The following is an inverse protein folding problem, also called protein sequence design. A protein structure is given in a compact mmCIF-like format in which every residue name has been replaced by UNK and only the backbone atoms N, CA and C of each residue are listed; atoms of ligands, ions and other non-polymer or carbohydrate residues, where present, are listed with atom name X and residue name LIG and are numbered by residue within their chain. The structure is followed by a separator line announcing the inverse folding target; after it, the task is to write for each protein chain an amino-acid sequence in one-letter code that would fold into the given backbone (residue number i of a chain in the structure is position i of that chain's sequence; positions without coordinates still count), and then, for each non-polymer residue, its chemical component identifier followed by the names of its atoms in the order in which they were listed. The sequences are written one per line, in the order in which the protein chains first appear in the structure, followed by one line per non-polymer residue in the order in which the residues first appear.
data_IF_192676369742
#
_entry.id   IF_192676369742
#
_cell.length_a   1.000
_cell.length_b   1.000
_cell.length_c   1.000
_cell.angle_alpha   90.00
_cell.angle_beta   90.00
_cell.angle_gamma   90.00
#
_symmetry.space_group_name_H-M   'P 1'
#
loop_
_entity.id
_entity.type
_entity.pdbx_description
1 polymer ?
#
# COMPACT_ATOMS: atom_id res chain seq x y z
N UNK A 1 -10.18 7.87 18.78
CA UNK A 1 -10.34 8.52 17.59
C UNK A 1 -10.51 7.27 16.43
N UNK A 2 -10.14 6.67 16.17
CA UNK A 2 -10.86 5.67 14.88
C UNK A 2 -11.67 5.16 15.34
N UNK A 3 -12.86 5.06 16.10
CA UNK A 3 -13.92 4.76 16.59
C UNK A 3 -15.31 5.98 16.49
N UNK A 4 -14.31 7.34 16.79
CA UNK A 4 -14.99 8.03 15.97
C UNK A 4 -15.33 8.46 14.95
N UNK A 5 -14.85 8.33 13.64
CA UNK A 5 -14.31 8.52 12.45
C UNK A 5 -14.74 7.38 11.87
N UNK A 6 -15.46 6.41 12.19
CA UNK A 6 -16.01 5.57 11.56
C UNK A 6 -15.94 4.15 11.83
N UNK A 7 -16.51 3.24 10.69
CA UNK A 7 -16.25 1.75 10.51
C UNK A 7 -15.24 1.67 9.86
N UNK A 8 -14.88 1.95 8.72
CA UNK A 8 -14.42 2.29 7.80
C UNK A 8 -12.58 2.07 8.28
N UNK A 9 -12.47 2.86 9.14
CA UNK A 9 -11.09 3.17 9.89
C UNK A 9 -10.52 2.42 11.12
N UNK A 10 -9.64 1.55 10.43
CA UNK A 10 -8.48 0.74 11.49
C UNK A 10 -8.16 1.93 11.98
N UNK A 11 -7.74 0.87 13.73
CA UNK A 11 -6.33 1.53 14.13
C UNK A 11 -5.27 1.71 13.73
N UNK A 12 -4.66 0.55 12.92
CA UNK A 12 -3.28 0.83 11.98
C UNK A 12 -3.67 2.17 10.93
N UNK A 13 -4.81 2.03 10.70
CA UNK A 13 -4.44 3.53 9.49
C UNK A 13 -4.57 4.72 10.31
N UNK A 14 -5.28 5.06 11.21
CA UNK A 14 -5.61 6.12 11.80
C UNK A 14 -4.13 6.33 12.90
N UNK A 15 -3.54 5.34 13.17
CA UNK A 15 -2.03 5.65 13.30
C UNK A 15 -0.80 5.90 12.22
N UNK A 16 -1.34 5.23 11.21
CA UNK A 16 -0.29 5.96 9.83
C UNK A 16 -0.56 7.23 9.42
N UNK A 17 -2.10 7.89 9.43
CA UNK A 17 -2.23 8.89 9.41
C UNK A 17 -1.67 10.08 10.28
N UNK A 18 -1.86 9.53 11.44
CA UNK A 18 -0.62 10.34 12.46
C UNK A 18 0.57 10.77 11.83
N UNK A 19 0.58 9.55 12.14
CA UNK A 19 2.51 9.24 11.56
C UNK A 19 2.50 10.02 9.71
N UNK A 20 1.74 10.34 9.34
CA UNK A 20 2.19 11.39 8.21
C UNK A 20 1.50 12.99 8.23
N UNK A 21 1.01 13.04 9.31
CA UNK A 21 1.26 14.70 9.73
C UNK A 21 -0.22 14.79 9.16
N UNK A 22 -0.98 13.79 8.93
CA UNK A 22 -2.33 13.96 8.57
C UNK A 22 -3.84 14.21 9.43
N UNK A 23 -3.36 14.30 10.52
CA UNK A 23 -4.54 14.69 11.74
C UNK A 23 -3.74 15.77 12.69
N UNK A 24 -4.38 16.78 12.72
CA UNK A 24 -4.20 18.21 13.28
C UNK A 24 -5.53 18.07 14.88
N UNK A 25 -4.99 18.69 15.70
CA UNK A 25 -5.97 18.72 16.75
C UNK A 25 -5.92 20.04 17.43
N UNK A 26 -6.49 20.41 18.20
CA UNK A 26 -6.99 22.10 17.90
C UNK A 26 -6.02 22.91 17.16
N UNK A 27 -5.51 22.99 15.41
CA UNK A 27 -5.20 23.65 14.87
C UNK A 27 -3.25 22.76 14.93
N UNK A 28 -2.84 22.11 15.99
CA UNK A 28 -1.86 21.63 15.66
C UNK A 28 -1.61 20.19 15.51
N UNK A 29 -0.46 20.24 14.25
CA UNK A 29 -0.59 18.46 13.71
C UNK A 29 0.42 17.85 15.24
N UNK A 30 -0.43 16.40 14.81
CA UNK A 30 -0.40 15.70 16.02
C UNK A 30 0.74 14.55 14.79
N UNK A 31 2.28 13.74 15.73
CA UNK A 31 2.51 12.56 15.80
C UNK A 31 2.40 11.31 16.32
N UNK A 32 2.20 11.93 17.53
CA UNK A 32 2.11 10.94 18.74
C UNK A 32 1.04 10.31 18.90
N UNK A 33 0.63 8.99 18.25
CA UNK A 33 0.12 8.20 18.31
C UNK A 33 -1.11 7.54 19.87
N UNK A 34 -0.02 7.74 20.87
CA UNK A 34 -0.77 7.60 21.92
C UNK A 34 -0.93 8.55 22.99
N UNK A 35 -0.67 9.94 22.32
CA UNK A 35 -1.65 11.03 22.88
C UNK A 35 -2.88 10.86 23.69
N UNK A 36 -3.17 11.45 24.99
CA UNK A 36 -4.17 11.26 25.68
C UNK A 36 -5.08 12.54 24.99
N UNK A 37 -6.50 12.18 24.48
CA UNK A 37 -7.16 13.18 24.34
C UNK A 37 -7.77 13.93 25.06
N UNK A 38 -8.20 15.26 25.10
CA UNK A 38 -9.68 15.78 26.25
C UNK A 38 -10.89 15.71 25.51
N UNK A 39 -11.74 16.16 26.48
CA UNK A 39 -13.20 16.18 26.34
C UNK A 39 -13.45 17.89 25.54
N UNK A 40 -13.27 17.78 24.33
CA UNK A 40 -14.15 19.60 23.44
C UNK A 40 -12.99 19.90 22.38
N UNK A 41 -11.73 18.40 22.13
CA UNK A 41 -11.05 18.81 21.30
C UNK A 41 -11.39 18.85 20.20
N UNK A 42 -11.00 19.92 19.43
CA UNK A 42 -11.29 19.48 17.54
C UNK A 42 -10.43 18.78 16.88
N UNK A 43 -10.81 17.95 16.21
CA UNK A 43 -9.81 16.77 15.46
C UNK A 43 -9.78 17.37 13.82
N UNK A 44 -9.13 17.82 13.49
CA UNK A 44 -9.39 17.79 11.82
C UNK A 44 -8.63 16.64 11.37
N UNK A 45 -8.96 15.77 9.79
CA UNK A 45 -7.97 14.91 9.63
C UNK A 45 -7.84 15.15 7.87
N UNK A 46 -6.80 15.25 7.49
CA UNK A 46 -6.42 15.81 5.91
C UNK A 46 -6.30 13.94 5.43
N UNK A 47 -7.22 13.39 4.69
CA UNK A 47 -7.29 12.20 3.60
C UNK A 47 -6.47 12.57 2.90
N UNK A 48 -4.78 11.70 2.80
CA UNK A 48 -4.12 11.68 1.60
C UNK A 48 -4.65 10.94 0.43
N UNK A 49 -4.17 11.61 -1.01
CA UNK A 49 -5.07 11.01 -2.21
C UNK A 49 -4.76 9.82 -1.86
N UNK A 50 -5.35 8.89 -2.81
CA UNK A 50 -5.46 7.64 -2.82
C UNK A 50 -4.42 7.21 -3.63
N UNK A 51 -3.53 6.62 -3.55
CA UNK A 51 -2.30 6.03 -4.17
C UNK A 51 -2.81 5.28 -5.66
N UNK A 52 -2.45 5.15 -7.01
CA UNK A 52 -2.82 4.40 -7.96
C UNK A 52 -3.27 2.60 -7.45
N UNK A 53 -4.27 2.49 -7.83
CA UNK A 53 -4.31 1.29 -7.34
C UNK A 53 -4.14 -0.02 -8.57
N UNK A 54 -3.37 0.43 -9.47
CA UNK A 54 -2.83 -0.46 -10.90
C UNK A 54 -1.46 -0.48 -10.47
N UNK A 55 -1.09 -1.88 -10.36
CA UNK A 55 0.36 -2.04 -10.33
C UNK A 55 1.26 -1.69 -11.22
N UNK A 56 2.82 -1.23 -11.00
CA UNK A 56 3.38 -0.57 -12.49
C UNK A 56 4.15 -1.67 -12.76
N UNK A 57 4.97 -1.94 -13.81
CA UNK A 57 6.15 -2.88 -14.02
C UNK A 57 6.72 -2.07 -13.32
N UNK A 58 7.57 -3.62 -12.76
CA UNK A 58 9.52 -3.12 -12.38
C UNK A 58 10.14 -4.15 -12.81
N UNK A 59 11.41 -3.62 -13.46
CA UNK A 59 12.25 -4.47 -13.93
C UNK A 59 13.07 -5.58 -12.79
N UNK A 60 12.36 -6.47 -12.63
CA UNK A 60 12.74 -7.56 -11.93
C UNK A 60 13.10 -8.79 -12.15
N UNK A 61 14.17 -9.80 -12.42
CA UNK A 61 14.78 -10.66 -12.96
C UNK A 61 13.69 -11.63 -12.78
N UNK A 62 13.10 -12.37 -13.80
CA UNK A 62 12.07 -13.67 -13.74
C UNK A 62 13.38 -14.62 -14.21
N UNK A 63 13.20 -15.82 -13.44
CA UNK A 63 13.80 -17.37 -13.83
C UNK A 63 12.90 -18.36 -14.86
N UNK A 64 13.30 -17.83 -15.53
CA UNK A 64 11.76 -18.51 -16.55
C UNK A 64 12.38 -20.32 -17.39
N UNK A 65 11.52 -20.38 -16.73
CA UNK A 65 11.14 -22.26 -17.84
C UNK A 65 10.99 -22.29 -18.69
N UNK A 66 9.97 -21.94 -19.26
CA UNK A 66 9.10 -22.35 -20.00
C UNK A 66 8.37 -20.79 -20.58
N UNK A 67 7.77 -20.48 -21.24
CA UNK A 67 7.24 -19.13 -22.20
C UNK A 67 7.24 -19.58 -24.12
N UNK A 68 5.45 -19.09 -23.90
CA UNK A 68 4.90 -18.94 -25.02
C UNK A 68 3.48 -18.15 -25.24
N UNK A 69 3.36 -18.14 -26.56
CA UNK A 69 2.14 -16.76 -26.76
C UNK A 69 1.20 -16.47 -25.69
N UNK A 70 0.63 -17.95 -24.94
CA UNK A 70 -0.43 -17.88 -23.75
C UNK A 70 -0.08 -18.46 -22.63
N UNK A 71 1.18 -18.89 -22.82
CA UNK A 71 1.77 -19.30 -20.97
C UNK A 71 2.72 -19.15 -20.88
N UNK A 72 3.39 -18.43 -19.64
CA UNK A 72 4.96 -18.09 -18.86
C UNK A 72 4.76 -19.32 -17.64
N UNK A 73 5.84 -20.33 -17.45
CA UNK A 73 6.65 -20.67 -16.44
C UNK A 73 7.49 -20.18 -15.45
N UNK A 74 7.42 -19.85 -14.53
CA UNK A 74 8.38 -19.33 -13.63
C UNK A 74 8.89 -19.99 -13.10
N UNK A 75 10.57 -20.37 -12.39
CA UNK A 75 10.95 -20.84 -10.84
C UNK A 75 10.49 -19.33 -10.31
N UNK A 76 9.70 -19.59 -9.42
CA UNK A 76 9.42 -18.14 -8.46
C UNK A 76 10.41 -18.35 -7.40
N UNK A 77 11.58 -17.62 -6.49
CA UNK A 77 12.17 -17.68 -5.68
C UNK A 77 11.40 -17.71 -4.62
N UNK A 78 11.94 -18.40 -2.88
CA UNK A 78 11.37 -17.91 -1.86
C UNK A 78 11.50 -16.56 -1.92
N UNK A 79 10.47 -15.55 -1.01
CA UNK A 79 10.69 -14.03 -0.20
C UNK A 79 10.00 -13.13 -1.68
N UNK A 80 10.40 -13.93 -2.76
CA UNK A 80 9.20 -13.01 -3.66
C UNK A 80 7.87 -13.11 -3.44
N UNK A 81 6.94 -12.36 -3.47
CA UNK A 81 5.13 -11.77 -3.30
C UNK A 81 4.90 -11.74 -4.79
N UNK A 82 3.67 -12.63 -4.79
CA UNK A 82 3.06 -12.72 -5.81
C UNK A 82 2.56 -11.58 -6.27
N UNK A 83 1.23 -11.12 -5.69
CA UNK A 83 0.31 -10.37 -6.17
C UNK A 83 0.73 -9.12 -5.07
N UNK A 84 0.35 -7.81 -5.87
CA UNK A 84 0.43 -6.75 -4.74
C UNK A 84 -0.38 -6.85 -3.21
N UNK A 85 -0.11 -5.95 -2.62
CA UNK A 85 -1.26 -6.21 -1.30
C UNK A 85 -0.75 -5.30 0.17
N UNK A 86 -1.22 -5.27 0.87
CA UNK A 86 -0.95 -5.04 2.34
C UNK A 86 -0.05 -5.20 2.74
N UNK A 87 1.17 -4.25 2.63
CA UNK A 87 2.19 -4.40 3.50
C UNK A 87 3.62 -4.53 2.27
N UNK A 88 3.47 -5.04 0.62
CA UNK A 88 4.24 -5.11 -0.53
C UNK A 88 3.04 -4.77 -1.66
N UNK A 89 3.09 -3.63 -1.86
CA UNK A 89 2.25 -2.86 -2.78
C UNK A 89 3.52 -2.82 -4.40
N UNK A 90 4.27 -3.01 -4.31
CA UNK A 90 5.27 -2.92 -5.25
C UNK A 90 6.48 -4.27 -4.69
N UNK A 91 7.31 -4.19 -5.96
CA UNK A 91 8.73 -5.29 -5.83
C UNK A 91 7.69 -6.95 -5.68
N UNK A 92 6.63 -6.95 -6.45
CA UNK A 92 5.70 -8.01 -6.27
C UNK A 92 6.08 -8.87 -8.07
N UNK A 93 5.83 -10.54 -7.91
CA UNK A 93 5.81 -10.93 -9.24
C UNK A 93 4.95 -10.55 -9.79
N UNK A 94 3.62 -9.85 -10.11
CA UNK A 94 2.80 -8.95 -11.15
C UNK A 94 3.49 -7.91 -11.58
N UNK A 95 4.34 -6.94 -11.05
CA UNK A 95 4.97 -6.04 -10.63
C UNK A 95 6.29 -6.40 -12.16
N UNK A 96 6.48 -7.44 -11.78
CA UNK A 96 8.05 -8.42 -12.56
C UNK A 96 7.33 -8.80 -14.20
N UNK A 97 5.89 -9.59 -14.05
CA UNK A 97 5.29 -9.72 -15.45
C UNK A 97 4.62 -8.70 -16.07
N UNK A 98 4.67 -7.61 -15.13
CA UNK A 98 4.09 -6.60 -16.17
C UNK A 98 4.96 -5.43 -16.81
N UNK A 99 6.25 -5.41 -16.52
CA UNK A 99 7.64 -5.33 -17.17
C UNK A 99 7.99 -6.24 -18.13
N UNK A 100 7.98 -7.49 -17.89
CA UNK A 100 8.04 -8.19 -19.11
C UNK A 100 7.66 -8.48 -20.45
N UNK A 101 6.07 -9.13 -20.08
CA UNK A 101 5.04 -9.22 -20.91
C UNK A 101 4.67 -7.49 -21.92
N UNK A 102 4.43 -6.63 -20.54
CA UNK A 102 4.02 -4.77 -21.08
C UNK A 102 2.65 -5.69 -21.68
N UNK A 103 2.04 -5.23 -23.04
CA UNK A 103 0.90 -5.63 -23.97
C UNK A 103 0.36 -7.15 -24.15
N UNK A 104 1.56 -8.08 -23.82
CA UNK A 104 1.03 -9.46 -24.36
C UNK A 104 2.05 -10.10 -23.68
N UNK A 105 2.03 -11.81 -23.37
CA UNK A 105 2.86 -12.53 -23.39
C UNK A 105 3.44 -12.54 -25.51
N UNK A 106 5.19 -12.46 -24.63
CA UNK A 106 5.63 -12.35 -25.86
C UNK A 106 5.34 -13.77 -26.98
#
# INVERSE_FOLDING_TARGET
LAAALGPDMSRSRVQMLIRQGAVVIDGKPVDETKRKMSAGENVSVAMPEPEPAQPQGENIALDVLYEDDELIVINKPAGLVVHPGAGNWSGTLVNALIHHCGDSLS
#
